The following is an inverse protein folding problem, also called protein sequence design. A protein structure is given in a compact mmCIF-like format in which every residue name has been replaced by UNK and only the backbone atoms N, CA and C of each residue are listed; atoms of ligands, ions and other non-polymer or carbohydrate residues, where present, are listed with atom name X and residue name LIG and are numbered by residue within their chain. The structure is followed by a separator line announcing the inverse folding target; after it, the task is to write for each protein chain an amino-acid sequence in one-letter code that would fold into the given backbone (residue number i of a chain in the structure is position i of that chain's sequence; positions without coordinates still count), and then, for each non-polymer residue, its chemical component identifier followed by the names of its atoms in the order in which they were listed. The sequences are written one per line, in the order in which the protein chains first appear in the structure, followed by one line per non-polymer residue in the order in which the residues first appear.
data_IF_493628429822
#
_entry.id   IF_493628429822
#
_cell.length_a   1.000
_cell.length_b   1.000
_cell.length_c   1.000
_cell.angle_alpha   90.00
_cell.angle_beta   90.00
_cell.angle_gamma   90.00
#
_symmetry.space_group_name_H-M   'P 1'
#
loop_
_entity.id
_entity.type
_entity.pdbx_description
1 polymer ?
#
# COMPACT_ATOMS: atom_id res chain seq x y z
N UNK A 1 -12.53 -15.74 12.43
CA UNK A 1 -11.73 -15.19 11.21
C UNK A 1 -13.16 -14.06 10.58
N UNK A 2 -12.71 -12.83 10.89
CA UNK A 2 -13.59 -11.76 11.02
C UNK A 2 -14.40 -11.62 9.05
N UNK A 3 -15.01 -12.69 8.92
CA UNK A 3 -15.85 -12.91 7.51
C UNK A 3 -17.07 -11.60 7.81
N UNK A 4 -16.86 -10.56 8.09
CA UNK A 4 -18.03 -9.75 8.62
C UNK A 4 -18.17 -9.01 7.96
N UNK A 5 -19.36 -8.09 7.56
CA UNK A 5 -19.91 -6.69 6.41
C UNK A 5 -19.35 -5.63 7.57
N UNK A 6 -18.34 -5.05 6.70
CA UNK A 6 -18.00 -4.13 7.75
C UNK A 6 -18.23 -2.91 6.89
N UNK A 7 -19.32 -2.28 7.77
CA UNK A 7 -19.75 -1.03 7.06
C UNK A 7 -19.70 0.53 7.89
N UNK A 8 -18.74 0.49 8.62
CA UNK A 8 -17.81 1.32 8.89
C UNK A 8 -18.02 3.17 8.16
N UNK A 9 -18.15 3.75 8.74
CA UNK A 9 -18.50 4.92 7.68
C UNK A 9 -16.88 6.30 7.71
N UNK A 10 -15.78 5.22 8.11
CA UNK A 10 -14.13 5.92 8.44
C UNK A 10 -13.74 5.77 9.82
N UNK A 11 -11.93 5.21 9.24
CA UNK A 11 -11.98 4.33 8.39
C UNK A 11 -12.72 2.99 8.15
N UNK A 12 -12.82 2.97 6.53
CA UNK A 12 -13.45 2.03 6.08
C UNK A 12 -13.05 0.54 5.28
N UNK A 13 -13.73 -0.74 5.17
CA UNK A 13 -13.13 -1.35 4.62
C UNK A 13 -11.90 -1.01 3.26
N UNK A 14 -11.15 -2.20 3.69
CA UNK A 14 -9.83 -2.29 2.43
C UNK A 14 -10.38 -3.26 1.43
N UNK A 15 -9.74 -3.32 0.23
CA UNK A 15 -9.69 -4.86 -0.57
C UNK A 15 -9.15 -5.62 0.09
N UNK A 16 -8.89 -7.35 0.53
CA UNK A 16 -9.10 -8.54 1.00
C UNK A 16 -6.95 -8.47 0.66
N UNK A 17 -7.40 -8.49 -0.66
CA UNK A 17 -5.80 -8.60 -1.54
C UNK A 17 -4.82 -7.59 -1.56
N UNK A 18 -5.44 -6.65 -1.10
CA UNK A 18 -4.18 -5.31 -0.58
C UNK A 18 -3.66 -5.19 0.49
N UNK A 19 -4.14 -5.78 1.79
CA UNK A 19 -4.16 -5.96 2.98
C UNK A 19 -3.27 -7.64 2.81
N UNK A 20 -3.67 -8.10 2.58
CA UNK A 20 -2.82 -9.54 1.91
C UNK A 20 -1.08 -9.27 1.46
N UNK A 21 -1.00 -8.26 0.38
CA UNK A 21 0.24 -8.16 -0.32
C UNK A 21 1.20 -7.09 0.60
N UNK A 22 0.36 -6.36 1.43
CA UNK A 22 0.73 -5.45 2.44
C UNK A 22 1.42 -6.40 3.73
N UNK A 23 0.94 -7.54 3.83
CA UNK A 23 1.39 -8.92 5.17
C UNK A 23 2.40 -9.29 4.60
N UNK A 24 2.31 -9.46 3.35
CA UNK A 24 3.72 -10.59 2.76
C UNK A 24 4.63 -9.61 2.65
N UNK A 25 4.51 -8.27 2.01
CA UNK A 25 5.87 -7.60 2.27
C UNK A 25 5.84 -6.99 3.07
N UNK A 26 5.38 -6.66 4.24
CA UNK A 26 5.64 -6.00 5.36
C UNK A 26 7.02 -6.03 6.25
N UNK A 27 7.67 -7.22 6.00
CA UNK A 27 9.22 -7.46 7.17
C UNK A 27 9.85 -7.50 5.69
N UNK A 28 9.97 -7.85 4.48
CA UNK A 28 10.74 -7.29 3.43
C UNK A 28 10.31 -6.94 2.16
N UNK A 29 10.17 -5.45 2.24
CA UNK A 29 9.76 -4.95 0.63
C UNK A 29 10.07 -5.48 -0.19
N UNK A 30 9.58 -6.19 -1.48
CA UNK A 30 9.96 -6.47 -2.69
C UNK A 30 11.50 -6.75 -3.05
N UNK A 31 11.69 -7.62 -1.63
CA UNK A 31 12.94 -8.08 -1.48
C UNK A 31 14.62 -7.30 -1.10
N UNK A 32 14.06 -6.04 -0.52
CA UNK A 32 15.26 -5.14 -0.55
C UNK A 32 16.13 -5.37 0.71
N UNK A 33 15.48 -6.66 1.27
CA UNK A 33 16.07 -6.51 3.10
C UNK A 33 15.52 -5.49 4.13
N UNK A 34 14.35 -4.64 3.50
CA UNK A 34 13.86 -3.74 4.70
C UNK A 34 12.60 -3.69 4.72
N UNK A 35 11.63 -3.37 5.84
CA UNK A 35 10.08 -2.81 5.74
C UNK A 35 10.53 -1.89 4.95
N UNK A 36 8.84 -1.38 3.97
CA UNK A 36 8.24 -0.23 4.04
C UNK A 36 8.65 0.83 5.24
N UNK A 37 8.60 0.78 6.10
CA UNK A 37 8.53 1.40 7.41
C UNK A 37 9.43 2.00 7.92
N UNK A 38 10.75 0.97 7.11
CA UNK A 38 12.24 1.34 7.94
C UNK A 38 12.84 2.05 6.62
N UNK A 39 12.16 2.08 5.51
CA UNK A 39 12.88 2.93 4.01
C UNK A 39 12.66 4.76 4.53
N UNK A 40 14.25 5.30 4.17
CA UNK A 40 13.60 6.85 3.74
C UNK A 40 12.66 7.32 3.17
N UNK A 41 12.07 8.10 3.57
CA UNK A 41 11.33 8.83 2.34
C UNK A 41 12.28 9.34 1.08
N UNK A 42 13.47 9.94 1.02
CA UNK A 42 14.31 10.17 0.41
C UNK A 42 15.22 8.89 -1.05
N UNK A 43 14.70 8.04 -0.30
CA UNK A 43 15.25 6.29 -1.16
C UNK A 43 14.53 6.60 -2.55
N UNK A 44 14.93 6.13 -3.46
CA UNK A 44 14.92 5.89 -5.16
C UNK A 44 13.33 4.87 -4.70
N UNK A 45 13.52 3.77 -3.75
CA UNK A 45 12.77 2.69 -3.19
C UNK A 45 11.65 3.77 -3.15
N UNK A 46 11.31 4.47 -2.20
CA UNK A 46 10.24 5.28 -1.53
C UNK A 46 9.31 5.90 -2.88
N UNK A 47 10.52 7.32 -3.35
CA UNK A 47 10.48 7.83 -4.58
C UNK A 47 9.57 6.90 -5.65
N UNK A 48 10.08 5.91 -5.96
CA UNK A 48 9.12 4.66 -6.98
C UNK A 48 7.80 4.71 -6.37
N UNK A 49 7.55 4.28 -5.11
CA UNK A 49 5.72 4.10 -4.62
C UNK A 49 5.12 5.37 -4.92
N UNK A 50 5.84 6.75 -4.24
CA UNK A 50 5.31 7.75 -4.28
C UNK A 50 4.80 8.30 -5.43
N UNK A 51 5.81 8.31 -6.78
CA UNK A 51 5.06 8.73 -8.13
C UNK A 51 4.28 7.39 -8.90
N UNK A 52 4.42 6.29 -8.40
CA UNK A 52 3.43 5.37 -8.81
C UNK A 52 2.17 5.04 -8.33
N UNK A 53 1.82 6.16 -6.94
CA UNK A 53 0.24 6.57 -6.78
C UNK A 53 0.10 7.97 -6.87
N UNK A 54 0.89 8.47 -7.24
CA UNK A 54 0.66 9.38 -7.83
C UNK A 54 0.19 9.98 -9.27
N UNK A 55 0.05 8.36 -10.02
CA UNK A 55 0.41 8.41 -11.68
C UNK A 55 -0.82 7.47 -11.48
N UNK A 56 -1.60 6.59 -10.50
CA UNK A 56 -2.32 5.38 -10.63
C UNK A 56 -3.75 6.79 -10.16
N UNK A 57 -3.63 7.63 -9.61
CA UNK A 57 -4.84 8.26 -9.10
C UNK A 57 -5.00 8.95 -9.95
N UNK A 58 -4.19 9.74 -10.82
CA UNK A 58 -4.41 10.79 -12.09
C UNK A 58 -5.06 9.54 -13.40
N UNK A 59 -4.40 8.37 -13.61
CA UNK A 59 -4.87 7.53 -14.14
C UNK A 59 -6.33 7.23 -14.10
N UNK A 60 -6.58 7.00 -13.04
CA UNK A 60 -8.18 6.66 -12.66
C UNK A 60 -8.90 7.87 -12.00
N UNK A 61 -8.71 9.05 -12.31
CA UNK A 61 -9.18 10.02 -12.48
C UNK A 61 -9.24 11.09 -13.62
N UNK A 62 -8.77 10.15 -14.58
CA UNK A 62 -8.74 10.70 -15.84
C UNK A 62 -7.66 12.06 -15.95
N UNK A 63 -7.19 12.39 -15.19
CA UNK A 63 -6.03 14.03 -15.49
C UNK A 63 -4.93 13.77 -15.68
#
# INVERSE_FOLDING_TARGET
MVNTYNFNAGPGALPAEVLQEAQEELRDYRGIGASILEISHRSKVYEAIHHEAQQLIKELMGI
#
